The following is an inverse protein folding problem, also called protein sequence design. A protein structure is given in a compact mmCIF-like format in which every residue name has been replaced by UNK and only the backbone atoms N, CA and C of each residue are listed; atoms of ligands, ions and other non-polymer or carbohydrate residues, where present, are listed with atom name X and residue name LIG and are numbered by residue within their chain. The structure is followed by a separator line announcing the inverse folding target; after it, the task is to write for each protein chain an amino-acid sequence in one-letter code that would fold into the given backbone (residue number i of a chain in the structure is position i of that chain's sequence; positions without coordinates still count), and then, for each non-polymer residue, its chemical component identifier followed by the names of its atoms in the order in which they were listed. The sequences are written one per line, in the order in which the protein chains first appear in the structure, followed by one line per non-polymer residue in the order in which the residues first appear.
data_IF_771207810005
#
_entry.id   IF_771207810005
#
_cell.length_a   1.000
_cell.length_b   1.000
_cell.length_c   1.000
_cell.angle_alpha   90.00
_cell.angle_beta   90.00
_cell.angle_gamma   90.00
#
_symmetry.space_group_name_H-M   'P 1'
#
loop_
_entity.id
_entity.type
_entity.pdbx_description
1 polymer ?
#
# COMPACT_ATOMS: atom_id res chain seq x y z
N UNK A 1 -56.25 17.30 75.00
CA UNK A 1 -55.19 15.99 75.05
C UNK A 1 -53.99 16.14 73.83
N UNK A 2 -53.29 15.30 74.05
CA UNK A 2 -52.50 15.79 72.87
C UNK A 2 -52.28 14.04 72.49
N UNK A 3 -52.02 13.38 70.82
CA UNK A 3 -51.32 12.85 71.17
C UNK A 3 -50.82 13.25 69.54
N UNK A 4 -49.97 12.63 68.98
CA UNK A 4 -48.82 13.68 68.04
C UNK A 4 -48.89 13.50 66.08
N UNK A 5 -48.28 14.06 65.56
CA UNK A 5 -48.15 13.84 64.18
C UNK A 5 -47.06 13.20 64.06
N UNK A 6 -46.73 13.04 62.59
CA UNK A 6 -45.57 12.51 61.88
C UNK A 6 -45.49 10.91 61.52
N UNK A 7 -45.01 10.53 60.47
CA UNK A 7 -43.44 10.75 59.65
C UNK A 7 -44.09 10.28 58.09
N UNK A 8 -43.69 10.87 57.28
CA UNK A 8 -43.64 10.57 55.55
C UNK A 8 -42.20 9.40 55.77
N UNK A 9 -43.13 8.40 55.28
CA UNK A 9 -42.11 7.55 54.63
C UNK A 9 -42.69 7.59 53.02
N UNK A 10 -41.78 8.42 52.19
CA UNK A 10 -41.94 7.69 50.76
C UNK A 10 -40.88 7.26 51.00
N UNK A 11 -41.27 5.62 50.88
CA UNK A 11 -40.10 4.51 50.52
C UNK A 11 -40.53 4.86 49.04
N UNK A 12 -39.33 5.56 48.56
CA UNK A 12 -39.08 4.61 47.05
C UNK A 12 -38.71 3.44 47.40
N UNK A 13 -39.86 2.53 47.30
CA UNK A 13 -39.43 1.54 46.94
C UNK A 13 -38.91 1.36 45.49
N UNK A 14 -36.99 1.53 45.76
CA UNK A 14 -36.36 1.26 44.74
C UNK A 14 -36.53 -0.26 44.45
N UNK A 15 -37.67 -1.02 43.67
CA UNK A 15 -37.71 -2.38 43.52
C UNK A 15 -36.73 -2.74 42.19
N UNK A 16 -35.75 -3.38 43.06
CA UNK A 16 -34.90 -3.85 42.17
C UNK A 16 -34.89 -4.36 40.47
N UNK A 17 -34.32 -3.39 40.39
CA UNK A 17 -34.50 -4.51 38.75
C UNK A 17 -33.29 -5.59 38.78
N UNK A 18 -34.11 -6.35 38.17
CA UNK A 18 -33.52 -7.87 38.43
C UNK A 18 -32.86 -8.18 37.01
N UNK A 19 -30.94 -8.32 36.74
CA UNK A 19 -31.10 -8.69 35.40
C UNK A 19 -31.76 -9.21 34.73
N UNK A 20 -32.54 -8.70 33.36
CA UNK A 20 -32.93 -9.66 32.46
C UNK A 20 -32.31 -10.70 31.95
N UNK A 21 -32.99 -11.80 31.75
CA UNK A 21 -32.03 -13.09 30.63
C UNK A 21 -31.86 -12.26 29.56
N UNK A 22 -32.99 -11.39 29.07
CA UNK A 22 -33.03 -10.36 27.49
C UNK A 22 -31.73 -9.56 27.86
N UNK A 23 -31.36 -8.99 29.22
CA UNK A 23 -30.28 -8.40 28.72
C UNK A 23 -28.69 -9.16 29.00
N UNK A 24 -28.48 -10.06 29.65
CA UNK A 24 -27.16 -10.81 29.66
C UNK A 24 -27.30 -11.29 27.81
N UNK A 25 -28.39 -11.89 27.29
CA UNK A 25 -28.44 -12.39 25.76
C UNK A 25 -28.30 -10.88 24.94
N UNK A 26 -28.57 -9.73 25.34
CA UNK A 26 -28.64 -8.58 24.49
C UNK A 26 -27.10 -8.43 24.61
N UNK A 27 -26.52 -8.60 25.37
CA UNK A 27 -24.80 -7.75 26.21
C UNK A 27 -23.86 -9.20 24.98
N UNK A 28 -24.87 -10.60 25.00
CA UNK A 28 -23.54 -11.63 24.28
C UNK A 28 -23.78 -11.65 23.13
N UNK A 29 -24.96 -11.05 22.14
CA UNK A 29 -24.99 -10.27 20.93
C UNK A 29 -24.24 -9.22 20.31
N UNK A 30 -24.52 -8.61 20.97
CA UNK A 30 -23.30 -6.93 21.00
C UNK A 30 -21.77 -7.37 21.28
N UNK A 31 -21.57 -8.08 22.30
CA UNK A 31 -20.19 -9.01 22.57
C UNK A 31 -19.65 -9.52 21.03
N UNK A 32 -20.48 -10.56 20.55
CA UNK A 32 -20.20 -11.47 19.40
C UNK A 32 -19.85 -10.23 18.02
N UNK A 33 -20.83 -9.40 17.80
CA UNK A 33 -20.88 -8.24 17.05
C UNK A 33 -19.71 -7.37 16.92
N UNK A 34 -19.80 -7.05 18.35
CA UNK A 34 -17.68 -6.21 18.28
C UNK A 34 -16.84 -7.03 17.80
N UNK A 35 -16.96 -8.42 18.64
CA UNK A 35 -15.61 -9.14 18.30
C UNK A 35 -15.42 -9.39 16.97
N UNK A 36 -16.59 -9.42 16.11
CA UNK A 36 -16.54 -10.02 14.49
C UNK A 36 -16.10 -8.72 13.92
N UNK A 37 -16.48 -7.52 14.28
CA UNK A 37 -15.61 -6.07 13.79
C UNK A 37 -14.30 -5.45 13.72
N UNK A 38 -14.14 -6.09 15.40
CA UNK A 38 -12.61 -6.31 15.75
C UNK A 38 -11.66 -6.93 14.99
N UNK A 39 -12.28 -8.46 14.57
CA UNK A 39 -11.41 -9.27 13.63
C UNK A 39 -11.21 -9.17 12.15
N UNK A 40 -12.16 -8.60 11.78
CA UNK A 40 -12.65 -8.15 10.13
C UNK A 40 -11.32 -6.92 10.34
N UNK A 41 -11.48 -5.87 11.26
CA UNK A 41 -10.38 -4.43 10.93
C UNK A 41 -8.82 -5.11 10.99
N UNK A 42 -8.74 -6.04 12.58
CA UNK A 42 -7.68 -6.77 12.44
C UNK A 42 -6.89 -7.36 10.87
N UNK A 43 -7.97 -8.01 10.69
CA UNK A 43 -7.37 -9.34 9.38
C UNK A 43 -7.42 -8.17 8.15
N UNK A 44 -7.64 -7.29 8.09
CA UNK A 44 -8.01 -6.20 7.07
C UNK A 44 -5.87 -5.58 7.65
N UNK A 45 -6.01 -4.91 8.27
CA UNK A 45 -4.60 -5.07 8.66
C UNK A 45 -3.66 -5.13 8.41
N UNK A 46 -3.87 -6.79 8.75
CA UNK A 46 -2.54 -7.60 8.45
C UNK A 46 -2.41 -7.50 6.88
N UNK A 47 -3.81 -7.92 5.95
CA UNK A 47 -3.53 -7.57 4.87
C UNK A 47 -3.08 -6.24 3.83
N UNK A 48 -3.26 -4.96 4.46
CA UNK A 48 -2.75 -4.06 4.41
C UNK A 48 -1.26 -3.99 4.25
N UNK A 49 -0.27 -4.58 5.35
CA UNK A 49 0.28 -4.82 5.87
C UNK A 49 1.78 -5.36 4.94
N UNK A 50 1.05 -6.48 4.59
CA UNK A 50 1.17 -7.30 3.36
C UNK A 50 1.88 -6.87 2.45
N UNK A 51 0.52 -5.94 1.54
CA UNK A 51 0.84 -5.33 -0.07
C UNK A 51 1.54 -4.29 0.18
N UNK A 52 1.84 -3.34 1.74
CA UNK A 52 2.61 -2.39 1.64
C UNK A 52 4.31 -2.85 1.25
N UNK A 53 4.16 -4.38 2.49
CA UNK A 53 5.87 -4.72 1.89
C UNK A 53 5.74 -5.52 0.53
N UNK A 54 4.96 -5.34 0.06
CA UNK A 54 5.39 -5.93 -1.34
C UNK A 54 5.55 -4.58 -2.81
N UNK A 55 4.69 -3.65 -2.13
CA UNK A 55 5.29 -2.48 -3.07
C UNK A 55 6.45 -1.55 -2.65
N UNK A 56 6.92 -1.80 -1.01
CA UNK A 56 8.15 -1.32 -0.62
C UNK A 56 9.32 -2.16 -1.25
N UNK A 57 9.23 -3.86 -1.27
CA UNK A 57 10.14 -4.21 -2.12
C UNK A 57 9.73 -4.44 -3.75
N UNK A 58 9.09 -4.12 -4.15
CA UNK A 58 9.11 -3.58 -5.72
C UNK A 58 9.85 -2.53 -5.90
N UNK A 59 9.90 -1.46 -5.27
CA UNK A 59 10.27 -0.10 -5.50
C UNK A 59 11.97 -0.08 -4.99
N UNK A 60 12.12 -1.00 -4.08
CA UNK A 60 13.85 -1.34 -3.98
C UNK A 60 14.42 -2.00 -5.09
N UNK A 61 13.66 -3.33 -5.48
CA UNK A 61 14.30 -3.84 -6.62
C UNK A 61 14.21 -2.76 -7.82
N UNK A 62 13.18 -1.49 -7.83
CA UNK A 62 13.26 -1.10 -9.12
C UNK A 62 14.34 0.12 -8.78
N UNK A 63 14.68 0.37 -7.74
CA UNK A 63 15.77 1.55 -7.65
C UNK A 63 17.16 0.75 -7.92
N UNK A 64 17.29 -0.81 -7.63
CA UNK A 64 18.87 -1.33 -7.86
C UNK A 64 19.05 -1.42 -8.92
N UNK A 65 18.23 -1.80 -9.64
CA UNK A 65 17.64 -2.28 -11.19
C UNK A 65 18.29 -0.76 -12.19
N UNK A 66 17.54 0.45 -11.73
CA UNK A 66 17.54 1.60 -12.26
C UNK A 66 19.36 1.97 -12.30
N UNK A 67 19.71 1.92 -10.52
CA UNK A 67 20.77 2.32 -9.90
C UNK A 67 21.80 1.70 -11.01
N UNK A 68 21.99 0.31 -11.50
CA UNK A 68 22.71 -0.14 -12.54
C UNK A 68 23.10 0.11 -13.81
N UNK A 69 22.01 0.83 -14.48
CA UNK A 69 21.88 1.58 -15.72
C UNK A 69 23.32 2.44 -15.62
N UNK A 70 23.78 3.28 -16.62
CA UNK A 70 25.01 4.13 -16.89
C UNK A 70 26.41 3.76 -15.94
N UNK A 71 25.90 2.77 -14.54
CA UNK A 71 27.19 2.47 -13.98
C UNK A 71 27.67 1.56 -14.93
N UNK A 72 27.41 0.40 -14.59
CA UNK A 72 27.42 -1.49 -14.98
C UNK A 72 26.70 -1.68 -15.81
N UNK A 73 25.65 -1.06 -17.09
CA UNK A 73 25.62 -1.56 -17.98
C UNK A 73 25.52 -0.04 -18.81
N UNK A 74 25.59 -0.36 -20.24
CA UNK A 74 25.30 0.62 -20.87
C UNK A 74 24.24 1.16 -20.98
N UNK A 75 23.99 2.60 -21.38
CA UNK A 75 22.71 2.92 -21.64
C UNK A 75 22.31 2.58 -23.23
N UNK A 76 22.01 1.13 -23.36
CA UNK A 76 22.12 0.88 -24.88
C UNK A 76 20.35 0.66 -24.87
N UNK A 77 19.97 0.81 -26.23
CA UNK A 77 18.64 0.86 -26.74
C UNK A 77 18.13 -0.93 -26.40
N UNK A 78 17.20 -1.26 -25.72
CA UNK A 78 16.61 -2.61 -25.37
C UNK A 78 16.12 -3.20 -24.50
N UNK A 79 15.93 -4.19 -24.55
CA UNK A 79 14.82 -4.78 -23.28
C UNK A 79 15.85 -5.72 -22.48
N UNK A 80 15.42 -5.53 -20.89
CA UNK A 80 16.05 -6.61 -20.05
C UNK A 80 14.87 -7.01 -19.37
N UNK A 81 15.14 -8.34 -18.45
CA UNK A 81 13.82 -8.92 -17.98
C UNK A 81 14.59 -10.15 -16.90
N UNK A 82 14.02 -10.21 -16.16
CA UNK A 82 14.72 -11.16 -14.69
C UNK A 82 13.33 -11.50 -13.68
N UNK A 83 13.39 -12.30 -12.52
CA UNK A 83 13.39 -12.30 -11.72
C UNK A 83 14.00 -12.32 -10.33
N UNK A 84 13.56 -11.73 -9.54
CA UNK A 84 14.27 -11.64 -7.54
C UNK A 84 13.12 -12.32 -7.21
N UNK A 85 13.32 -13.96 -6.14
CA UNK A 85 12.61 -13.90 -5.54
C UNK A 85 10.93 -14.15 -6.27
N UNK A 86 10.10 -14.17 -5.77
CA UNK A 86 9.10 -13.85 -6.18
C UNK A 86 8.51 -12.62 -7.38
N UNK A 87 8.95 -11.77 -7.25
CA UNK A 87 9.28 -10.91 -7.95
C UNK A 87 9.71 -11.63 -9.56
N UNK A 88 8.75 -10.66 -10.57
CA UNK A 88 9.25 -10.53 -12.35
C UNK A 88 9.69 -9.00 -12.42
N UNK A 89 10.61 -8.69 -13.20
CA UNK A 89 10.97 -7.45 -13.65
C UNK A 89 11.12 -7.61 -15.09
N UNK A 90 10.51 -5.81 -15.85
CA UNK A 90 10.75 -6.17 -17.12
C UNK A 90 10.99 -4.76 -17.28
N UNK A 91 12.35 -4.81 -18.03
CA UNK A 91 12.82 -2.98 -18.66
C UNK A 91 12.92 -2.94 -19.89
N UNK A 92 12.09 -1.53 -20.44
CA UNK A 92 12.70 -1.25 -21.75
C UNK A 92 13.54 0.25 -21.87
N UNK A 93 14.20 0.58 -22.57
CA UNK A 93 15.14 1.40 -22.64
C UNK A 93 15.26 1.82 -24.46
N UNK A 94 14.14 3.11 -24.74
CA UNK A 94 13.82 3.77 -26.17
C UNK A 94 14.56 4.84 -26.10
N UNK A 95 15.48 5.60 -26.80
CA UNK A 95 15.48 6.47 -27.08
C UNK A 95 14.45 7.43 -27.25
N UNK A 96 14.79 8.77 -26.46
CA UNK A 96 13.56 9.71 -26.73
C UNK A 96 14.35 10.77 -27.29
N UNK A 97 13.63 10.85 -29.15
CA UNK A 97 13.55 11.90 -29.16
C UNK A 97 13.08 12.96 -29.57
N UNK A 98 13.65 14.11 -29.38
CA UNK A 98 12.69 15.78 -29.05
C UNK A 98 12.58 15.81 -30.27
N UNK A 99 11.29 16.37 -30.51
CA UNK A 99 10.89 17.36 -31.69
C UNK A 99 11.62 18.02 -32.58
N UNK A 100 11.97 18.57 -33.54
CA UNK A 100 12.85 19.16 -34.45
C UNK A 100 13.08 20.86 -34.32
N UNK A 101 12.27 21.31 -32.96
CA UNK A 101 12.66 22.51 -33.13
C UNK A 101 13.83 22.48 -31.62
N UNK A 102 14.11 21.34 -31.55
CA UNK A 102 15.01 21.35 -29.80
C UNK A 102 16.59 21.35 -30.43
N UNK A 103 16.62 20.57 -31.64
CA UNK A 103 17.90 20.02 -32.60
C UNK A 103 19.15 20.85 -32.21
N UNK A 104 19.06 22.36 -31.77
CA UNK A 104 20.13 23.15 -31.75
C UNK A 104 20.92 23.24 -30.25
N UNK A 105 20.25 22.50 -29.60
CA UNK A 105 20.89 22.63 -28.42
C UNK A 105 21.31 21.29 -27.63
N UNK A 106 21.02 20.66 -27.57
CA UNK A 106 22.00 19.25 -26.91
C UNK A 106 22.96 18.91 -28.28
N UNK A 107 24.07 18.64 -27.44
CA UNK A 107 25.55 18.46 -28.18
C UNK A 107 25.58 17.03 -28.53
N UNK A 108 25.80 16.77 -29.90
CA UNK A 108 25.71 15.49 -30.56
C UNK A 108 26.54 14.38 -29.75
N UNK A 109 27.33 14.74 -28.30
CA UNK A 109 27.92 13.71 -27.65
C UNK A 109 26.75 12.93 -26.80
N UNK A 110 25.33 13.74 -26.84
CA UNK A 110 25.14 13.32 -25.70
C UNK A 110 23.46 12.43 -26.05
N UNK A 111 22.93 11.71 -26.07
CA UNK A 111 21.27 11.71 -26.34
C UNK A 111 20.22 10.95 -24.47
N UNK A 112 19.01 11.70 -25.24
CA UNK A 112 18.17 11.37 -23.97
C UNK A 112 17.52 9.73 -24.26
N UNK A 113 17.52 8.89 -23.49
CA UNK A 113 16.50 7.74 -23.50
C UNK A 113 15.76 7.58 -22.01
N UNK A 114 14.62 7.49 -22.40
CA UNK A 114 13.19 7.04 -21.96
C UNK A 114 13.42 5.50 -21.18
N UNK A 115 13.05 5.16 -20.22
CA UNK A 115 13.41 4.15 -19.32
C UNK A 115 11.98 3.69 -18.86
N UNK A 116 11.53 2.38 -19.06
CA UNK A 116 10.70 2.06 -18.52
C UNK A 116 10.69 0.55 -17.74
N UNK A 117 10.35 0.58 -16.46
CA UNK A 117 10.88 -0.19 -15.93
C UNK A 117 9.47 -0.99 -14.69
N UNK A 118 8.83 -2.14 -15.07
CA UNK A 118 7.77 -2.65 -14.68
C UNK A 118 8.35 -4.47 -13.58
N UNK A 119 7.41 -4.25 -12.71
CA UNK A 119 8.12 -4.89 -11.01
C UNK A 119 6.86 -5.68 -11.24
N UNK A 120 6.64 -6.89 -11.12
CA UNK A 120 4.72 -7.73 -11.02
C UNK A 120 5.81 -8.92 -10.13
N UNK A 121 4.45 -8.70 -9.22
CA UNK A 121 4.47 -10.26 -7.96
C UNK A 121 3.11 -10.38 -7.80
N UNK A 122 3.30 -11.80 -7.57
CA UNK A 122 1.62 -12.60 -7.14
C UNK A 122 1.47 -12.20 -5.79
N UNK A 123 -0.04 -11.76 -5.66
CA UNK A 123 -0.68 -11.58 -4.45
C UNK A 123 -2.05 -12.34 -4.68
N UNK A 124 -2.72 -12.98 -3.70
CA UNK A 124 -3.79 -13.78 -3.38
C UNK A 124 -4.81 -12.97 -4.55
N UNK A 125 -4.95 -11.87 -5.00
CA UNK A 125 -6.27 -11.26 -5.95
C UNK A 125 -5.72 -11.07 -7.56
N UNK A 126 -4.51 -11.43 -7.29
CA UNK A 126 -4.08 -11.20 -8.75
C UNK A 126 -2.39 -10.89 -8.76
N UNK A 127 -2.68 -10.09 -9.73
CA UNK A 127 -0.54 -9.65 -10.16
C UNK A 127 -0.56 -8.36 -10.15
N UNK A 128 -0.40 -7.75 -8.96
CA UNK A 128 0.01 -6.46 -8.90
C UNK A 128 1.29 -6.17 -9.74
N UNK A 129 1.27 -4.59 -10.47
CA UNK A 129 2.35 -4.09 -11.24
C UNK A 129 2.66 -2.53 -10.44
N UNK A 130 3.84 -2.37 -10.31
CA UNK A 130 4.52 -1.07 -10.09
C UNK A 130 5.29 -0.80 -11.16
N UNK A 131 4.95 0.62 -11.90
CA UNK A 131 5.85 0.70 -13.56
C UNK A 131 6.71 1.78 -12.75
N UNK A 132 7.91 2.46 -13.29
CA UNK A 132 8.67 3.48 -13.21
C UNK A 132 8.91 4.01 -14.40
N UNK A 133 8.62 4.97 -14.58
CA UNK A 133 9.40 5.90 -16.12
C UNK A 133 10.42 6.68 -15.73
N UNK A 134 11.27 6.68 -16.37
CA UNK A 134 13.24 7.84 -16.32
C UNK A 134 13.27 8.24 -17.39
N UNK A 135 13.98 9.77 -17.37
CA UNK A 135 14.93 9.98 -18.51
C UNK A 135 15.86 9.95 -18.06
N UNK A 136 16.95 9.27 -18.90
CA UNK A 136 18.26 9.51 -18.46
C UNK A 136 19.14 9.95 -19.63
N UNK A 137 20.54 10.51 -19.32
CA UNK A 137 21.13 10.87 -20.25
C UNK A 137 22.22 10.33 -20.71
N UNK A 138 22.18 9.46 -21.73
CA UNK A 138 23.35 8.61 -22.09
C UNK A 138 24.40 9.30 -23.00
N UNK A 139 25.98 9.13 -22.95
CA UNK A 139 26.75 9.27 -24.19
C UNK A 139 26.50 8.34 -25.58
N UNK A 140 26.73 9.27 -26.81
CA UNK A 140 26.34 8.67 -27.56
C UNK A 140 27.98 7.68 -28.05
N UNK A 141 28.89 8.03 -27.31
CA UNK A 141 30.07 7.30 -27.97
C UNK A 141 30.29 6.01 -27.06
N UNK A 142 28.90 5.62 -26.40
CA UNK A 142 29.32 4.16 -26.22
C UNK A 142 28.50 3.55 -26.14
N UNK A 143 28.22 3.58 -27.65
CA UNK A 143 27.29 2.64 -28.48
C UNK A 143 27.49 1.81 -29.68
#
# INVERSE_FOLDING_TARGET
MMHPSNHRRKAHLLAQRGFTLLEVLVAFVLLGLTLGVILQIFSTGLRNTTAASHYTQAAIIADSRLALLGQQLPLVEGESEGTEGEYSWHMSVVPHLETEESEEAINQRYQLFAITLRVRWRDGAGEPELQFDTLRLGAVDDL
#
